data_IF_041963228053
#
_entry.id   IF_041963228053
#
_cell.length_a   1.000
_cell.length_b   1.000
_cell.length_c   1.000
_cell.angle_alpha   90.00
_cell.angle_beta   90.00
_cell.angle_gamma   90.00
#
_symmetry.space_group_name_H-M   'P 1'
#
loop_
_entity.id
_entity.type
_entity.pdbx_description
1 polymer ?
#
# COMPACT_ATOMS: atom_id res chain seq x y z
N UNK A 1 14.13 37.77 -16.79
CA UNK A 1 14.20 36.65 -15.80
C UNK A 1 14.26 36.81 -14.29
N UNK A 2 14.03 36.12 -13.56
CA UNK A 2 15.02 36.09 -11.74
C UNK A 2 14.15 34.56 -11.60
N UNK A 3 15.49 34.05 -11.63
CA UNK A 3 15.10 32.41 -10.98
C UNK A 3 15.17 32.32 -9.78
N UNK A 4 13.56 32.13 -9.00
CA UNK A 4 14.35 31.62 -7.88
C UNK A 4 14.88 30.41 -6.92
N UNK A 5 15.57 30.47 -6.67
CA UNK A 5 16.21 29.25 -6.02
C UNK A 5 15.51 29.09 -4.84
N UNK A 6 14.76 27.74 -5.01
CA UNK A 6 14.24 27.15 -3.62
C UNK A 6 15.31 26.53 -3.02
N UNK A 7 15.77 27.12 -1.89
CA UNK A 7 16.72 26.39 -0.95
C UNK A 7 16.24 25.32 -0.36
N UNK A 8 16.74 24.12 -0.39
CA UNK A 8 16.29 22.77 -0.24
C UNK A 8 17.19 22.65 1.09
N UNK A 9 16.20 22.80 2.24
CA UNK A 9 17.04 22.41 3.77
C UNK A 9 16.97 21.15 3.74
N UNK A 10 17.84 20.18 4.41
CA UNK A 10 18.31 19.45 4.08
C UNK A 10 17.45 18.69 5.57
N UNK A 11 16.49 18.12 5.83
CA UNK A 11 16.29 17.36 7.33
C UNK A 11 16.97 16.49 7.97
N UNK A 12 17.12 16.74 9.30
CA UNK A 12 17.64 15.77 9.81
C UNK A 12 17.27 14.71 10.45
N UNK A 13 17.00 14.07 9.54
CA UNK A 13 16.19 12.43 9.64
C UNK A 13 16.95 11.05 9.64
N UNK A 14 17.36 10.19 10.55
CA UNK A 14 17.52 8.83 10.77
C UNK A 14 16.58 8.18 9.67
N UNK A 15 17.11 7.76 8.77
CA UNK A 15 16.38 7.70 7.19
C UNK A 15 15.52 6.05 7.84
N UNK A 16 14.81 6.16 8.27
CA UNK A 16 13.77 5.05 8.93
C UNK A 16 13.67 3.98 7.27
N UNK A 17 14.54 3.12 7.62
CA UNK A 17 14.48 1.78 6.84
C UNK A 17 13.31 0.28 6.07
N UNK A 18 13.47 -0.29 5.49
CA UNK A 18 12.39 -1.03 5.30
C UNK A 18 12.78 -2.39 6.15
N UNK A 19 13.50 -2.05 6.89
CA UNK A 19 13.96 -3.29 7.78
C UNK A 19 13.27 -2.83 9.19
N UNK A 20 13.24 -1.20 9.47
CA UNK A 20 12.81 -0.65 10.92
C UNK A 20 11.48 -1.34 10.93
N UNK A 21 10.42 -0.99 9.62
CA UNK A 21 9.40 -1.14 9.33
C UNK A 21 8.62 -2.32 9.77
N UNK A 22 9.78 -3.40 9.68
CA UNK A 22 9.10 -5.09 10.01
C UNK A 22 9.14 -5.61 10.91
N UNK A 23 9.72 -4.40 11.96
CA UNK A 23 9.98 -4.54 13.55
C UNK A 23 9.08 -3.82 14.07
N UNK A 24 8.78 -2.85 13.62
CA UNK A 24 8.01 -1.94 14.27
C UNK A 24 6.26 -2.29 14.71
N UNK A 25 5.70 -2.03 15.58
CA UNK A 25 4.77 -2.29 16.02
C UNK A 25 3.29 -1.99 15.49
N UNK A 26 2.33 -2.00 15.72
CA UNK A 26 1.05 -1.54 14.74
C UNK A 26 0.93 -0.11 15.20
N UNK A 27 0.70 0.11 16.66
CA UNK A 27 1.16 1.47 17.09
C UNK A 27 1.93 2.73 16.37
N UNK A 28 3.05 1.93 16.13
CA UNK A 28 4.60 2.60 15.90
C UNK A 28 4.26 2.70 14.45
N UNK A 29 3.91 2.05 13.22
CA UNK A 29 3.28 1.93 12.01
C UNK A 29 2.28 3.02 11.95
N UNK A 30 1.07 2.96 12.51
CA UNK A 30 0.10 3.86 12.25
C UNK A 30 0.60 5.62 12.63
N UNK A 31 1.15 5.36 14.10
CA UNK A 31 1.89 6.95 14.41
C UNK A 31 2.71 7.19 12.88
N UNK A 32 3.49 6.39 12.84
CA UNK A 32 4.59 6.91 11.78
C UNK A 32 3.72 7.19 9.65
N UNK A 33 2.62 6.52 10.01
CA UNK A 33 1.60 6.75 8.82
C UNK A 33 1.21 8.09 8.62
N UNK A 34 0.59 8.67 10.04
CA UNK A 34 -0.01 9.67 10.10
C UNK A 34 0.55 11.42 10.34
N UNK A 35 1.89 10.62 10.43
CA UNK A 35 3.46 11.43 9.65
C UNK A 35 3.37 11.70 8.17
N UNK A 36 3.14 10.72 7.68
CA UNK A 36 3.57 10.95 6.29
C UNK A 36 2.44 12.10 5.59
N UNK A 37 2.78 12.17 4.27
CA UNK A 37 2.21 13.28 3.26
C UNK A 37 1.98 12.30 2.17
N UNK A 38 0.34 12.16 1.87
CA UNK A 38 0.12 11.17 0.64
C UNK A 38 0.88 11.22 -0.70
N UNK A 39 1.71 10.27 -1.08
CA UNK A 39 2.86 10.68 -2.27
C UNK A 39 1.96 11.39 -3.33
N UNK A 40 2.89 11.95 -4.34
CA UNK A 40 2.32 12.78 -5.71
C UNK A 40 2.00 11.20 -6.52
N UNK A 41 0.99 11.45 -7.37
CA UNK A 41 0.80 9.85 -7.89
C UNK A 41 1.60 9.24 -8.81
N UNK A 42 2.41 10.09 -9.46
CA UNK A 42 3.96 10.04 -10.18
C UNK A 42 4.77 9.23 -9.27
N UNK A 43 5.00 9.49 -8.03
CA UNK A 43 6.22 8.74 -7.70
C UNK A 43 5.45 7.45 -7.24
N UNK A 44 4.26 7.26 -7.46
CA UNK A 44 3.70 5.89 -7.38
C UNK A 44 3.86 5.20 -8.49
N UNK A 45 4.36 5.60 -9.60
CA UNK A 45 4.59 4.72 -10.72
C UNK A 45 5.61 3.80 -10.98
N UNK A 46 5.34 2.53 -10.94
CA UNK A 46 6.08 1.42 -11.22
C UNK A 46 5.44 0.35 -10.48
N UNK A 47 6.43 -0.57 -10.21
CA UNK A 47 6.01 -1.81 -9.46
C UNK A 47 7.11 -2.40 -8.25
N UNK A 48 6.16 -2.03 -6.70
CA UNK A 48 6.49 -2.17 -5.99
C UNK A 48 7.01 -3.22 -4.76
N UNK A 49 8.21 -3.86 -5.05
CA UNK A 49 8.39 -5.45 -4.10
C UNK A 49 7.52 -5.00 -2.71
N UNK A 50 6.51 -6.23 -2.42
CA UNK A 50 5.36 -6.01 -1.51
C UNK A 50 5.89 -6.65 0.12
N UNK A 51 5.63 -6.37 1.11
CA UNK A 51 5.62 -7.26 2.24
C UNK A 51 4.31 -7.12 3.06
N UNK A 52 4.08 -8.19 4.03
CA UNK A 52 2.82 -7.81 5.01
C UNK A 52 3.88 -6.94 6.73
N UNK A 53 3.06 -6.17 7.25
CA UNK A 53 3.47 -6.00 8.42
C UNK A 53 3.00 -5.92 9.41
N UNK A 54 3.52 -5.91 10.79
CA UNK A 54 2.62 -6.20 11.63
C UNK A 54 1.13 -5.80 11.80
N UNK A 55 0.20 -6.57 12.21
CA UNK A 55 -1.29 -6.68 12.34
C UNK A 55 -1.74 -6.59 13.34
N UNK A 56 -1.36 -6.50 14.63
CA UNK A 56 -1.70 -5.70 15.92
C UNK A 56 -1.76 -7.51 16.63
N UNK A 57 -1.66 -8.24 15.78
CA UNK A 57 -1.94 -9.54 17.03
C UNK A 57 -1.31 -10.79 16.05
N UNK A 58 -0.25 -11.93 16.21
CA UNK A 58 -0.25 -12.91 15.32
C UNK A 58 -0.81 -13.84 15.04
N UNK A 59 -2.10 -13.70 15.57
CA UNK A 59 -3.36 -14.72 14.96
C UNK A 59 -3.72 -13.61 13.27
N UNK A 60 -4.11 -12.46 13.73
CA UNK A 60 -4.55 -11.75 12.91
C UNK A 60 -3.49 -11.69 11.50
N UNK A 61 -1.51 -11.39 11.88
CA UNK A 61 -0.87 -11.67 10.87
C UNK A 61 -0.49 -12.75 10.22
N UNK A 62 -1.12 -14.16 10.74
CA UNK A 62 -0.91 -15.58 10.17
C UNK A 62 -2.42 -15.26 9.09
N UNK A 63 -3.79 -14.86 9.77
CA UNK A 63 -4.15 -15.24 8.50
C UNK A 63 -4.52 -14.27 7.92
N UNK A 64 -4.08 -12.87 7.88
CA UNK A 64 -3.46 -11.98 6.38
C UNK A 64 -2.34 -12.24 5.69
N UNK A 65 -1.70 -13.34 6.15
CA UNK A 65 -0.28 -13.80 5.37
C UNK A 65 -1.30 -14.84 4.36
N UNK A 66 -1.67 -15.83 5.12
CA UNK A 66 -2.55 -16.97 4.35
C UNK A 66 -3.50 -15.99 3.11
N UNK A 67 -3.96 -15.53 3.62
CA UNK A 67 -5.39 -14.78 2.85
C UNK A 67 -4.47 -14.10 1.44
N UNK A 68 -3.47 -13.65 1.68
CA UNK A 68 -2.56 -12.32 0.47
C UNK A 68 -1.88 -13.62 -0.08
N UNK A 69 -1.38 -14.63 0.25
CA UNK A 69 -0.49 -15.99 -0.56
C UNK A 69 -1.66 -17.02 -1.25
N UNK A 70 -2.65 -16.81 -1.39
CA UNK A 70 -3.77 -17.88 -1.47
C UNK A 70 -3.94 -18.27 -2.97
N UNK A 71 -3.52 -17.13 -3.84
CA UNK A 71 -3.35 -16.74 -5.06
C UNK A 71 -1.98 -17.24 -5.41
N UNK A 72 -0.81 -17.74 -5.02
CA UNK A 72 0.64 -17.84 -4.97
C UNK A 72 1.19 -17.14 -4.58
N UNK A 73 2.57 -17.06 -4.12
CA UNK A 73 3.46 -16.26 -3.43
C UNK A 73 3.45 -14.77 -3.69
N UNK A 74 2.67 -13.73 -2.95
CA UNK A 74 2.53 -12.24 -3.18
C UNK A 74 4.23 -11.90 -3.35
N UNK A 75 4.34 -11.15 -4.58
CA UNK A 75 5.70 -10.50 -4.87
C UNK A 75 5.48 -8.87 -4.72
N UNK A 76 4.74 -8.46 -5.33
CA UNK A 76 4.63 -6.62 -5.71
C UNK A 76 3.23 -6.25 -6.16
N UNK A 77 3.27 -5.00 -5.88
CA UNK A 77 2.09 -4.11 -6.06
C UNK A 77 3.27 -3.54 -7.41
N UNK A 78 1.37 -3.37 -8.60
CA UNK A 78 1.88 -2.54 -9.63
C UNK A 78 0.85 -1.27 -9.67
N UNK A 79 1.49 0.18 -9.72
CA UNK A 79 0.71 1.32 -10.15
C UNK A 79 1.05 1.80 -11.39
N UNK A 80 -0.29 2.20 -12.02
CA UNK A 80 0.38 2.67 -13.13
C UNK A 80 -1.14 4.46 -12.71
N UNK A 81 -0.68 5.54 -13.15
CA UNK A 81 -0.93 6.86 -13.18
C UNK A 81 -2.14 6.64 -14.39
N UNK A 82 -3.14 7.12 -14.12
CA UNK A 82 -4.34 7.50 -15.29
C UNK A 82 -4.35 9.39 -15.55
N UNK A 83 -4.09 10.00 -13.96
CA UNK A 83 -4.26 11.03 -13.88
C UNK A 83 -3.53 11.94 -12.26
N UNK A 84 -4.10 13.25 -12.07
CA UNK A 84 -2.62 13.52 -10.83
C UNK A 84 -2.92 13.27 -9.62
N UNK A 85 -4.70 12.28 -9.51
CA UNK A 85 -5.11 11.77 -8.54
C UNK A 85 -5.74 10.07 -8.25
N UNK A 86 -5.20 10.07 -9.62
CA UNK A 86 -6.21 8.73 -9.83
C UNK A 86 -4.99 7.33 -10.69
N UNK A 87 -5.84 6.62 -10.39
CA UNK A 87 -4.71 5.45 -11.32
C UNK A 87 -5.27 3.94 -11.12
N UNK A 88 -4.60 2.61 -11.73
CA UNK A 88 -4.97 1.60 -11.77
C UNK A 88 -3.72 0.61 -11.04
N UNK A 89 -4.07 -0.48 -11.04
CA UNK A 89 -2.77 -1.21 -10.50
C UNK A 89 -3.31 -2.44 -10.42
N UNK A 90 -2.15 -3.72 -10.26
CA UNK A 90 -2.83 -5.08 -9.85
C UNK A 90 -1.71 -5.46 -8.21
N UNK A 91 -1.64 -6.90 -7.89
CA UNK A 91 -1.04 -7.55 -7.56
C UNK A 91 -0.38 -8.26 -8.63
N UNK A 92 1.26 -8.68 -8.03
CA UNK A 92 1.82 -9.89 -9.08
C UNK A 92 2.00 -10.92 -7.65
N UNK A 93 2.24 -12.41 -8.48
CA UNK A 93 2.40 -13.47 -7.31
C UNK A 93 3.11 -14.71 -8.14
N UNK A 94 3.71 -15.47 -7.44
CA UNK A 94 4.87 -16.13 -8.51
C UNK A 94 4.17 -17.44 -8.02
N UNK A 95 3.74 -18.19 -9.03
CA UNK A 95 2.90 -19.08 -9.36
C UNK A 95 3.65 -20.85 -9.84
N UNK A 96 3.31 -21.94 -9.39
CA UNK A 96 4.35 -23.15 -10.41
C UNK A 96 4.45 -22.56 -11.69
N UNK A 97 3.13 -21.66 -12.42
CA UNK A 97 3.33 -21.30 -13.91
C UNK A 97 4.69 -20.29 -13.95
N UNK A 98 5.06 -19.55 -13.13
CA UNK A 98 5.70 -18.17 -13.03
C UNK A 98 4.87 -17.06 -12.79
N UNK A 99 5.13 -15.80 -12.93
CA UNK A 99 4.55 -15.34 -12.40
C UNK A 99 3.53 -14.68 -12.94
N UNK A 100 2.24 -14.69 -12.18
CA UNK A 100 0.87 -14.04 -12.57
C UNK A 100 0.39 -12.48 -11.98
N UNK A 101 0.00 -11.87 -13.15
CA UNK A 101 -0.47 -10.55 -12.66
C UNK A 101 -1.90 -10.66 -12.26
N UNK A 102 -2.44 -9.69 -11.24
CA UNK A 102 -4.05 -10.53 -10.28
C UNK A 102 -4.26 -9.53 -9.58
N UNK A 103 -5.81 -9.05 -9.25
CA UNK A 103 -5.90 -8.88 -7.71
C UNK A 103 -6.13 -7.13 -8.40
N UNK A 104 -6.96 -6.93 -9.20
CA UNK A 104 -6.66 -5.29 -9.62
C UNK A 104 -6.81 -4.54 -8.96
N UNK A 105 -6.15 -3.64 -8.97
CA UNK A 105 -6.86 -2.11 -7.91
C UNK A 105 -7.41 -1.06 -9.04
N UNK A 106 -8.22 -0.16 -8.20
CA UNK A 106 -8.28 1.48 -8.38
C UNK A 106 -7.60 1.89 -7.38
N UNK A 107 -6.77 2.77 -8.23
CA UNK A 107 -5.78 3.84 -7.34
C UNK A 107 -6.39 5.25 -7.28
N UNK A 108 -6.49 5.76 -5.78
CA UNK A 108 -6.86 7.43 -5.63
C UNK A 108 -6.28 7.94 -4.64
N UNK A 109 -6.09 9.31 -4.84
CA UNK A 109 -5.57 10.65 -3.65
C UNK A 109 -6.83 10.52 -3.21
N UNK A 110 -6.80 10.69 -1.60
CA UNK A 110 -8.09 11.34 -1.26
C UNK A 110 -7.98 10.92 0.22
N UNK A 111 -9.18 11.60 1.48
CA UNK A 111 -9.10 11.87 2.53
C UNK A 111 -8.98 10.92 3.25
N UNK A 112 -7.68 10.18 4.47
CA UNK A 112 -7.55 9.13 5.15
C UNK A 112 -8.85 8.18 5.90
N UNK A 113 -8.56 7.04 5.31
CA UNK A 113 -9.79 6.19 6.35
C UNK A 113 -9.26 5.88 7.48
N UNK A 114 -7.86 5.80 7.93
CA UNK A 114 -7.70 5.94 9.39
C UNK A 114 -8.42 6.60 10.81
N UNK A 115 -8.72 6.64 11.88
CA UNK A 115 -9.21 7.10 13.16
C UNK A 115 -8.14 8.25 13.45
N UNK A 116 -8.39 9.52 12.97
CA UNK A 116 -7.69 10.82 13.92
C UNK A 116 -6.88 10.80 12.44
N UNK A 117 -6.78 10.71 11.71
CA UNK A 117 -5.54 11.10 10.91
C UNK A 117 -6.75 12.41 9.93
N UNK A 118 -6.17 12.77 9.50
CA UNK A 118 -6.28 14.43 9.12
C UNK A 118 -5.85 14.51 7.68
N UNK A 119 -4.65 13.23 6.95
CA UNK A 119 -4.13 13.98 5.98
C UNK A 119 -4.53 13.38 5.05
N UNK A 120 -4.49 13.18 3.61
CA UNK A 120 -4.99 12.76 1.95
C UNK A 120 -4.20 11.19 2.68
N UNK A 121 -4.49 9.65 2.05
CA UNK A 121 -3.86 8.84 1.81
C UNK A 121 -4.07 8.51 0.68
N UNK A 122 -2.98 7.62 -0.02
CA UNK A 122 -3.33 6.47 -1.12
C UNK A 122 -3.98 5.24 -0.93
N UNK A 123 -4.93 5.10 -1.65
CA UNK A 123 -6.15 4.30 -1.66
C UNK A 123 -6.06 3.28 -2.81
N UNK A 124 -6.40 2.36 -2.09
CA UNK A 124 -6.18 1.42 -2.92
C UNK A 124 -6.94 0.22 -3.20
N UNK A 125 -8.09 0.12 -3.72
CA UNK A 125 -9.66 0.08 -4.08
C UNK A 125 -9.82 -1.24 -4.87
N UNK A 126 -10.40 -2.44 -4.18
CA UNK A 126 -10.37 -3.91 -4.97
C UNK A 126 -11.81 -4.20 -5.81
N UNK A 127 -12.70 -3.79 -4.61
CA UNK A 127 -14.03 -4.67 -4.69
C UNK A 127 -14.56 -4.39 -6.06
N UNK A 128 -14.84 -3.51 -6.76
CA UNK A 128 -15.16 -3.22 -8.06
C UNK A 128 -14.43 -4.13 -9.06
N UNK A 129 -13.25 -4.55 -9.00
CA UNK A 129 -12.41 -4.85 -10.10
C UNK A 129 -12.07 -6.47 -9.84
N UNK A 130 -12.57 -7.21 -8.67
CA UNK A 130 -12.40 -8.69 -8.10
C UNK A 130 -13.80 -9.24 -7.39
N UNK A 131 -13.65 -10.46 -8.06
CA UNK A 131 -14.72 -11.29 -6.95
C UNK A 131 -14.49 -11.89 -5.74
N UNK A 132 -13.84 -11.50 -4.95
CA UNK A 132 -13.27 -11.88 -3.73
C UNK A 132 -14.96 -12.27 -3.20
N UNK A 133 -14.50 -13.72 -3.21
CA UNK A 133 -15.93 -14.19 -3.13
C UNK A 133 -16.66 -13.65 -1.79
N UNK A 134 -17.77 -13.44 -2.42
CA UNK A 134 -18.65 -12.36 -0.45
C UNK A 134 -18.99 -14.22 -0.10
N UNK A 135 -18.17 -13.65 0.98
CA UNK A 135 -18.08 -14.47 2.38
C UNK A 135 -16.82 -14.99 2.83
N UNK A 136 -16.19 -15.16 1.75
CA UNK A 136 -14.74 -15.80 1.88
C UNK A 136 -13.58 -14.93 2.26
N UNK A 137 -12.61 -15.66 2.78
CA UNK A 137 -11.44 -14.97 4.38
C UNK A 137 -10.85 -13.85 3.56
N UNK A 138 -10.52 -13.48 2.45
CA UNK A 138 -10.34 -12.32 1.55
C UNK A 138 -11.17 -11.07 1.38
N UNK A 139 -12.94 -11.95 1.39
CA UNK A 139 -13.55 -10.75 1.44
C UNK A 139 -14.05 -9.57 2.13
N UNK A 140 -13.60 -9.82 3.81
CA UNK A 140 -13.40 -9.33 4.58
C UNK A 140 -12.53 -8.09 4.81
N UNK A 141 -11.54 -8.26 3.77
CA UNK A 141 -10.35 -7.07 3.69
C UNK A 141 -10.87 -6.18 2.74
N UNK A 142 -11.75 -6.38 1.72
CA UNK A 142 -11.52 -5.89 0.44
C UNK A 142 -12.65 -4.47 0.83
N UNK A 143 -13.37 -4.29 1.86
CA UNK A 143 -14.64 -3.38 2.50
C UNK A 143 -13.64 -2.33 3.18
N UNK A 144 -13.02 -1.38 2.15
CA UNK A 144 -12.09 -0.43 2.58
C UNK A 144 -12.61 1.00 2.06
#
# INVERSE_FOLDING_TARGET
>A
MATLLQQVTPSPDPRITAMDLRFMPLDGLVALFHRLAAPAFEEMHGEFAATLLEQGSGGAFVTAQVALNIKGRWLCKAIEPIGPNEGHGYNSFMTPRGVKRAVRMRTRIGPSKIPGDANDSFHLEYAELNDFKRGGPGGAFAHT
#
